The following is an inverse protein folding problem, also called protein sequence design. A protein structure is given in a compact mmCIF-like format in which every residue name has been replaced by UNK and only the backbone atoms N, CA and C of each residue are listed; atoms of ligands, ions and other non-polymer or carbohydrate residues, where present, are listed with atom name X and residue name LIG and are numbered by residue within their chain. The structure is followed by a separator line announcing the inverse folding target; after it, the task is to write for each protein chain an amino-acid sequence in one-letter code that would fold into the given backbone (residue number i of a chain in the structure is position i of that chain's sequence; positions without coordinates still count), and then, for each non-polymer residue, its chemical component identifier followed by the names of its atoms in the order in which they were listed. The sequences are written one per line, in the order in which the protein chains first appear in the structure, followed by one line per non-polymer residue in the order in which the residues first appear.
data_IF_807878751736
#
_entry.id   IF_807878751736
#
_cell.length_a   1.000
_cell.length_b   1.000
_cell.length_c   1.000
_cell.angle_alpha   90.00
_cell.angle_beta   90.00
_cell.angle_gamma   90.00
#
_symmetry.space_group_name_H-M   'P 1'
#
loop_
_entity.id
_entity.type
_entity.pdbx_description
1 polymer ?
#
# COMPACT_ATOMS: atom_id res chain seq x y z
N UNK A 1 8.27 13.61 13.59
CA UNK A 1 7.71 13.29 12.24
C UNK A 1 6.69 12.27 13.27
N UNK A 2 5.76 12.07 12.91
CA UNK A 2 4.40 10.92 13.52
C UNK A 2 4.42 9.83 12.70
N UNK A 3 4.16 8.55 13.62
CA UNK A 3 4.22 7.02 12.84
C UNK A 3 3.38 7.47 11.56
N UNK A 4 3.16 6.41 10.95
CA UNK A 4 3.10 6.08 9.60
C UNK A 4 1.93 5.13 10.08
N UNK A 5 2.24 4.07 11.03
CA UNK A 5 1.41 2.82 11.52
C UNK A 5 0.93 3.18 12.65
N UNK A 6 -0.45 3.04 13.04
CA UNK A 6 -0.88 2.96 14.73
C UNK A 6 -1.73 1.99 15.32
N UNK A 7 -1.34 1.13 16.07
CA UNK A 7 -2.17 0.18 16.86
C UNK A 7 -2.75 0.25 17.51
N UNK A 8 -3.94 -0.48 18.29
CA UNK A 8 -4.70 0.08 19.56
C UNK A 8 -5.35 -1.36 19.38
N UNK A 9 -5.70 -2.63 20.84
CA UNK A 9 -6.10 -3.20 20.99
C UNK A 9 -7.03 -2.88 22.17
N UNK A 10 -8.89 -2.92 21.97
CA UNK A 10 -9.28 -2.93 22.55
C UNK A 10 -9.82 -4.05 22.93
N UNK A 11 -9.71 -4.56 24.17
CA UNK A 11 -10.39 -5.79 25.27
C UNK A 11 -11.64 -5.68 25.85
N UNK A 12 -12.97 -6.33 25.23
CA UNK A 12 -14.12 -6.46 26.05
C UNK A 12 -14.28 -7.19 27.38
N UNK A 13 -13.15 -8.42 26.65
CA UNK A 13 -13.09 -9.96 27.59
C UNK A 13 -12.07 -10.34 27.77
N UNK A 14 -11.81 -11.75 28.41
CA UNK A 14 -10.84 -12.47 27.95
C UNK A 14 -10.78 -13.08 27.11
N UNK A 15 -11.76 -13.37 26.05
CA UNK A 15 -11.89 -13.98 24.59
C UNK A 15 -12.47 -12.62 23.24
N UNK A 16 -12.71 -11.99 24.18
CA UNK A 16 -13.39 -10.87 22.91
C UNK A 16 -12.25 -9.36 22.81
N UNK A 17 -11.91 -9.51 21.37
CA UNK A 17 -11.09 -8.27 21.64
C UNK A 17 -10.83 -7.93 19.96
N UNK A 18 -10.94 -6.31 19.88
CA UNK A 18 -10.64 -5.54 18.67
C UNK A 18 -9.23 -5.11 18.58
N UNK A 19 -8.55 -5.93 17.71
CA UNK A 19 -7.17 -5.22 16.89
C UNK A 19 -7.75 -3.83 15.45
N UNK A 20 -7.50 -2.62 16.14
CA UNK A 20 -7.90 -1.68 15.12
C UNK A 20 -6.38 -1.27 14.61
N UNK A 21 -5.95 -0.93 13.66
CA UNK A 21 -4.62 -0.69 12.83
C UNK A 21 -5.64 0.01 11.56
N UNK A 22 -4.35 1.06 12.34
CA UNK A 22 -4.68 2.27 10.85
C UNK A 22 -2.98 2.44 10.09
N UNK A 23 -2.95 2.40 8.88
CA UNK A 23 -1.97 2.54 7.79
C UNK A 23 -1.93 4.24 7.37
N UNK A 24 -1.39 4.79 7.50
CA UNK A 24 -1.30 5.66 6.07
C UNK A 24 -1.45 4.89 4.87
N UNK A 25 -2.15 5.61 3.87
CA UNK A 25 -2.21 5.35 2.57
C UNK A 25 -0.53 5.24 1.56
N UNK A 26 0.08 6.12 1.97
CA UNK A 26 1.63 6.51 1.56
C UNK A 26 2.94 5.01 1.51
N UNK A 27 2.14 4.05 2.39
CA UNK A 27 2.90 3.30 2.48
C UNK A 27 2.22 1.88 2.89
N UNK A 28 1.00 1.75 2.11
CA UNK A 28 0.27 0.78 1.65
C UNK A 28 -0.75 0.98 0.61
N UNK A 29 -1.09 -0.12 0.26
CA UNK A 29 -2.79 -0.29 -0.71
C UNK A 29 -3.77 -1.21 -0.27
N UNK A 30 -4.29 -1.63 -0.70
CA UNK A 30 -5.44 -2.56 -0.86
C UNK A 30 -5.17 -3.90 -0.88
N UNK A 31 -3.55 -3.98 -1.57
CA UNK A 31 -3.23 -5.68 -1.62
C UNK A 31 -2.29 -5.91 -0.25
N UNK A 32 -1.40 -4.94 -0.03
CA UNK A 32 -0.67 -5.03 1.12
C UNK A 32 -1.14 -5.41 2.26
N UNK A 33 -2.15 -4.59 2.39
CA UNK A 33 -2.94 -4.35 3.71
C UNK A 33 -3.08 -6.22 3.98
N UNK A 34 -3.52 -7.12 2.80
CA UNK A 34 -3.69 -8.36 2.94
C UNK A 34 -2.55 -9.22 3.35
N UNK A 35 -1.34 -9.32 2.92
CA UNK A 35 -0.07 -9.42 3.49
C UNK A 35 0.13 -8.89 4.38
N UNK A 36 -0.05 -8.07 5.00
CA UNK A 36 0.25 -7.49 6.67
C UNK A 36 -0.53 -8.07 7.55
N UNK A 37 -1.96 -8.46 7.07
CA UNK A 37 -2.52 -9.30 7.78
C UNK A 37 -2.22 -10.64 8.09
N UNK A 38 -2.39 -10.98 7.20
CA UNK A 38 -1.56 -12.65 7.14
C UNK A 38 -0.08 -13.20 7.96
N UNK A 39 0.91 -11.99 7.72
CA UNK A 39 1.67 -12.10 7.89
C UNK A 39 1.55 -11.82 9.55
N UNK A 40 0.84 -10.92 9.92
CA UNK A 40 0.69 -10.46 11.75
C UNK A 40 -0.07 -11.77 12.19
N UNK A 41 -1.27 -12.56 11.39
CA UNK A 41 -1.32 -14.09 11.98
C UNK A 41 -0.24 -14.64 12.20
N UNK A 42 0.03 -14.75 11.31
CA UNK A 42 1.45 -15.73 11.14
C UNK A 42 2.83 -16.08 12.39
N UNK A 43 2.92 -14.53 12.58
CA UNK A 43 3.65 -14.20 14.06
C UNK A 43 2.52 -14.36 14.98
N UNK A 44 1.96 -14.09 15.37
CA UNK A 44 1.13 -14.47 16.33
C UNK A 44 1.05 -15.74 16.79
N UNK A 45 0.26 -16.55 15.89
CA UNK A 45 0.32 -18.23 16.05
C UNK A 45 1.16 -18.44 16.56
N UNK A 46 2.80 -18.33 15.87
CA UNK A 46 4.08 -18.42 16.72
C UNK A 46 4.30 -18.55 17.96
N UNK A 47 4.52 -16.88 18.13
CA UNK A 47 4.19 -16.33 19.52
C UNK A 47 3.68 -17.39 20.50
N UNK A 48 2.38 -17.38 19.97
CA UNK A 48 1.59 -18.15 21.13
C UNK A 48 1.90 -19.61 21.49
N UNK A 49 2.06 -20.13 20.43
CA UNK A 49 2.33 -21.13 20.59
C UNK A 49 4.02 -21.93 20.76
N UNK A 50 5.17 -20.46 20.78
CA UNK A 50 6.19 -21.19 20.70
C UNK A 50 6.95 -21.95 20.13
N UNK A 51 6.49 -21.26 18.87
CA UNK A 51 7.29 -21.73 17.82
C UNK A 51 7.84 -20.79 16.84
N UNK A 52 8.62 -21.22 16.36
CA UNK A 52 9.61 -20.47 15.29
C UNK A 52 8.58 -20.13 13.86
N UNK A 53 8.93 -18.57 13.81
CA UNK A 53 8.04 -17.73 12.78
C UNK A 53 8.44 -18.42 11.25
N UNK A 54 7.29 -18.96 10.64
CA UNK A 54 7.64 -19.54 9.16
C UNK A 54 7.69 -18.59 8.04
N UNK A 55 8.45 -17.29 8.72
CA UNK A 55 8.25 -16.44 7.18
C UNK A 55 9.72 -16.41 7.10
N UNK A 56 10.31 -16.01 5.68
CA UNK A 56 11.49 -16.01 5.34
C UNK A 56 11.82 -14.51 5.01
N UNK A 57 13.13 -14.00 5.28
CA UNK A 57 13.00 -12.31 5.12
C UNK A 57 12.44 -12.10 3.71
N UNK A 58 12.52 -10.93 3.50
CA UNK A 58 12.14 -10.48 2.52
C UNK A 58 13.50 -10.05 1.51
N UNK A 59 13.57 -10.71 0.41
CA UNK A 59 15.07 -10.19 -0.73
C UNK A 59 14.88 -8.98 -1.04
N UNK A 60 14.02 -8.28 -1.20
CA UNK A 60 14.22 -7.13 -1.36
C UNK A 60 13.06 -6.06 -0.15
N UNK A 61 13.72 -4.83 -0.23
CA UNK A 61 12.89 -3.87 0.96
C UNK A 61 12.38 -3.05 -0.39
N UNK A 62 11.55 -2.25 0.31
CA UNK A 62 10.64 -1.28 -0.94
C UNK A 62 11.85 0.07 -1.28
N UNK A 63 13.03 0.25 -0.51
CA UNK A 63 13.72 1.03 -0.55
C UNK A 63 14.45 0.60 -1.83
N UNK A 64 14.76 -0.40 -2.15
CA UNK A 64 15.47 -0.83 -3.48
C UNK A 64 14.20 -0.97 -4.27
N UNK A 65 12.87 -1.33 -4.23
CA UNK A 65 12.23 -0.71 -5.23
C UNK A 65 12.12 0.44 -5.59
N UNK A 66 12.08 1.66 -4.54
CA UNK A 66 11.97 3.16 -4.93
C UNK A 66 12.89 3.39 -6.16
N UNK A 67 14.59 2.72 -5.55
CA UNK A 67 15.97 2.76 -6.44
C UNK A 67 15.67 2.16 -7.40
N UNK A 68 15.05 0.80 -7.57
CA UNK A 68 15.27 0.37 -9.43
C UNK A 68 13.72 1.36 -9.91
N UNK A 69 12.57 1.89 -9.48
CA UNK A 69 12.31 2.23 -10.16
C UNK A 69 12.28 3.63 -10.39
N UNK A 70 13.32 4.46 -10.27
CA UNK A 70 14.23 5.43 -10.56
C UNK A 70 14.63 4.93 -11.40
N UNK A 71 15.71 4.37 -11.26
CA UNK A 71 16.88 3.84 -12.34
C UNK A 71 15.98 3.59 -13.72
N UNK A 72 15.03 2.90 -13.64
CA UNK A 72 14.15 2.53 -14.70
C UNK A 72 13.43 3.74 -15.45
N UNK A 73 13.16 4.30 -14.69
CA UNK A 73 12.36 5.88 -15.53
C UNK A 73 13.58 6.83 -15.95
N UNK A 74 14.50 6.80 -15.60
CA UNK A 74 15.87 7.60 -15.78
C UNK A 74 16.34 6.72 -17.43
N UNK A 75 16.11 5.48 -17.40
CA UNK A 75 16.59 4.98 -18.68
C UNK A 75 15.88 5.16 -19.54
N UNK A 76 14.75 6.01 -19.62
CA UNK A 76 14.13 6.31 -21.15
C UNK A 76 12.56 6.13 -21.08
N UNK A 77 12.03 5.13 -19.93
CA UNK A 77 10.99 5.10 -19.44
C UNK A 77 9.89 6.15 -19.02
N UNK A 78 10.28 6.52 -18.60
CA UNK A 78 9.96 8.06 -18.39
C UNK A 78 8.83 8.95 -19.56
N UNK A 79 10.06 8.62 -20.19
CA UNK A 79 9.59 9.96 -22.16
C UNK A 79 8.86 8.86 -22.55
N UNK A 80 8.87 7.55 -22.83
CA UNK A 80 7.82 6.36 -23.21
C UNK A 80 6.73 6.87 -22.70
N UNK A 81 6.59 6.28 -21.29
CA UNK A 81 5.50 6.57 -20.46
C UNK A 81 4.70 7.68 -21.16
N UNK A 82 5.18 9.22 -20.80
CA UNK A 82 4.82 10.17 -20.79
C UNK A 82 4.25 10.99 -22.24
N UNK A 83 5.19 10.15 -23.55
CA UNK A 83 4.54 10.23 -24.83
C UNK A 83 3.25 9.48 -25.05
N UNK A 84 3.22 8.61 -24.53
CA UNK A 84 1.79 7.67 -24.80
C UNK A 84 0.76 8.04 -23.66
N UNK A 85 1.02 8.70 -22.78
CA UNK A 85 -0.25 9.42 -22.17
C UNK A 85 -0.44 10.57 -22.34
N UNK A 86 0.26 11.31 -22.76
CA UNK A 86 -0.24 12.43 -23.26
C UNK A 86 -1.11 12.10 -24.67
N UNK A 87 -0.94 11.29 -25.88
CA UNK A 87 -1.64 11.15 -26.73
C UNK A 87 -2.95 10.36 -26.08
N UNK A 88 -3.08 9.84 -24.80
CA UNK A 88 -4.24 9.28 -24.73
C UNK A 88 -4.94 9.37 -23.67
N UNK A 89 -5.01 10.72 -23.43
CA UNK A 89 -5.38 11.49 -22.34
C UNK A 89 -5.85 12.99 -22.75
N UNK A 90 -5.60 13.54 -24.79
CA UNK A 90 -5.72 14.33 -24.55
C UNK A 90 -7.04 15.02 -25.00
N UNK A 91 -6.98 16.24 -23.59
CA UNK A 91 -8.34 16.79 -23.11
C UNK A 91 -9.45 16.97 -24.37
N UNK A 92 -9.23 17.33 -25.52
CA UNK A 92 -10.34 17.37 -26.55
C UNK A 92 -10.97 15.97 -27.01
N UNK A 93 -10.32 15.15 -26.13
CA UNK A 93 -10.98 13.60 -26.27
C UNK A 93 -12.39 13.80 -25.26
N UNK A 94 -12.36 14.81 -24.38
CA UNK A 94 -13.60 15.15 -23.20
C UNK A 94 -13.16 14.60 -22.18
N UNK A 95 -13.98 14.88 -20.94
CA UNK A 95 -13.70 14.71 -19.75
C UNK A 95 -15.53 13.76 -19.34
N UNK A 96 -14.85 12.73 -18.88
CA UNK A 96 -16.27 12.24 -18.61
C UNK A 96 -17.05 12.83 -17.39
N UNK A 97 -18.52 13.69 -17.87
CA UNK A 97 -19.23 14.58 -17.00
C UNK A 97 -20.11 13.21 -15.84
N UNK A 98 -20.34 13.37 -15.07
CA UNK A 98 -20.72 12.52 -13.96
C UNK A 98 -22.07 13.49 -13.53
N UNK A 99 -22.72 12.96 -13.34
CA UNK A 99 -24.39 13.64 -12.92
C UNK A 99 -23.76 14.34 -11.24
N UNK A 100 -23.85 15.36 -10.92
CA UNK A 100 -24.27 16.39 -9.45
C UNK A 100 -22.25 16.83 -9.94
N UNK A 101 -21.61 16.51 -10.78
CA UNK A 101 -20.61 17.30 -11.03
C UNK A 101 -20.67 19.08 -11.54
N UNK A 102 -20.47 19.80 -10.48
CA UNK A 102 -20.34 21.17 -10.76
C UNK A 102 -19.02 21.63 -11.81
N UNK A 103 -19.27 22.06 -12.54
CA UNK A 103 -18.34 22.79 -13.28
C UNK A 103 -16.88 23.36 -12.51
N UNK A 104 -15.62 22.64 -13.14
CA UNK A 104 -14.31 22.98 -12.05
C UNK A 104 -14.02 24.12 -12.30
N UNK A 105 -14.02 24.80 -11.22
CA UNK A 105 -13.54 26.24 -11.40
C UNK A 105 -12.08 26.41 -12.36
#
# INVERSE_FOLDING_TARGET
AAPLLRAHLIRFDATHHWLALTVHHIVSDGWSSGVMLDELAAFYRAYTTDRPVPLAPLPIQYADYALWQRRWLDAGERERQLAFWRERLDPQRGVLTLPGASARP
#
